data_IF_287755051304
#
_entry.id   IF_287755051304
#
_cell.length_a   1.000
_cell.length_b   1.000
_cell.length_c   1.000
_cell.angle_alpha   90.00
_cell.angle_beta   90.00
_cell.angle_gamma   90.00
#
_symmetry.space_group_name_H-M   'P 1'
#
loop_
_entity.id
_entity.type
_entity.pdbx_description
1 polymer ?
#
# COMPACT_ATOMS: atom_id res chain seq x y z
N UNK A 1 2.32 -11.49 14.11
CA UNK A 1 3.60 -11.89 13.41
C UNK A 1 4.69 -12.11 13.85
N UNK A 2 5.50 -13.42 13.63
CA UNK A 2 6.74 -13.41 14.21
C UNK A 2 7.68 -12.71 14.04
N UNK A 3 8.92 -12.38 14.55
CA UNK A 3 9.46 -11.35 14.03
C UNK A 3 10.67 -12.81 12.89
N UNK A 4 10.47 -12.06 12.29
CA UNK A 4 11.59 -12.78 11.17
C UNK A 4 12.97 -11.58 10.84
N UNK A 5 12.78 -10.73 11.15
CA UNK A 5 13.74 -9.84 10.41
C UNK A 5 13.60 -9.47 9.39
N UNK A 6 13.09 -9.77 8.90
CA UNK A 6 12.18 -8.93 7.06
C UNK A 6 11.66 -8.07 6.97
N UNK A 7 11.65 -7.33 5.72
CA UNK A 7 11.10 -6.38 5.90
C UNK A 7 9.52 -6.36 6.13
N UNK A 8 8.73 -7.23 5.94
CA UNK A 8 7.63 -7.76 6.44
C UNK A 8 7.60 -7.40 7.79
N UNK A 9 8.41 -7.89 8.84
CA UNK A 9 9.16 -8.23 10.48
C UNK A 9 9.14 -6.95 11.21
N UNK A 10 9.93 -6.02 10.14
CA UNK A 10 10.32 -4.34 10.74
C UNK A 10 8.98 -3.87 10.27
N UNK A 11 8.25 -3.74 9.31
CA UNK A 11 6.74 -2.89 8.91
C UNK A 11 6.17 -3.26 10.08
N UNK A 12 5.65 -4.88 10.50
CA UNK A 12 5.21 -5.27 11.88
C UNK A 12 5.12 -4.54 12.66
N UNK A 13 6.62 -4.03 13.11
CA UNK A 13 7.18 -3.57 14.39
C UNK A 13 6.92 -2.00 14.48
N UNK A 14 6.60 -1.63 13.31
CA UNK A 14 6.72 0.08 13.23
C UNK A 14 4.79 0.29 13.15
N UNK A 15 4.37 -0.83 12.91
CA UNK A 15 2.60 -0.40 12.83
C UNK A 15 2.41 -0.90 14.43
N UNK A 16 2.97 -1.94 15.24
CA UNK A 16 2.75 -1.85 16.61
C UNK A 16 2.87 -0.89 17.38
N UNK A 17 4.22 -0.25 17.14
CA UNK A 17 4.90 1.01 17.95
C UNK A 17 4.17 1.92 17.85
N UNK A 18 3.67 2.23 16.33
CA UNK A 18 3.26 3.53 15.89
C UNK A 18 2.02 3.77 15.38
N UNK A 19 1.52 2.33 14.98
CA UNK A 19 0.23 2.32 13.99
C UNK A 19 -1.03 2.67 14.92
N UNK A 20 -1.00 2.24 16.35
CA UNK A 20 -1.83 2.54 17.37
C UNK A 20 -2.48 4.39 17.14
N UNK A 21 -1.49 5.05 16.72
CA UNK A 21 -1.89 6.90 16.46
C UNK A 21 -2.46 7.15 14.95
N UNK A 22 -2.28 5.31 13.97
CA UNK A 22 -2.42 5.60 12.53
C UNK A 22 -4.30 5.43 12.49
N UNK A 23 -5.21 5.42 13.60
CA UNK A 23 -6.35 5.21 13.73
C UNK A 23 -6.99 4.02 14.05
N UNK A 24 -6.32 3.03 14.49
CA UNK A 24 -6.53 1.57 15.53
C UNK A 24 -7.10 2.31 16.83
N UNK A 25 -7.25 3.76 17.26
CA UNK A 25 -7.54 3.24 18.93
C UNK A 25 -7.39 2.44 20.08
N UNK A 26 -6.13 2.10 19.94
CA UNK A 26 -5.93 0.54 20.64
C UNK A 26 -6.77 -0.65 20.57
N UNK A 27 -7.90 -0.73 19.33
CA UNK A 27 -8.14 -2.15 18.38
C UNK A 27 -7.54 -2.18 17.60
N UNK A 28 -7.67 -3.96 17.33
CA UNK A 28 -6.55 -4.56 16.39
C UNK A 28 -6.92 -4.10 14.84
N UNK A 29 -5.84 -3.29 14.40
CA UNK A 29 -6.18 -3.33 13.17
C UNK A 29 -5.60 -4.32 11.92
N UNK A 30 -6.54 -4.36 10.84
CA UNK A 30 -5.50 -5.11 8.96
C UNK A 30 -4.76 -4.29 8.85
N UNK A 31 -4.24 -4.89 8.33
CA UNK A 31 -2.97 -4.08 7.23
C UNK A 31 -3.07 -5.21 6.21
N UNK A 32 -3.35 -4.13 4.81
CA UNK A 32 -3.29 -4.85 3.57
C UNK A 32 -2.34 -4.01 2.66
N UNK A 33 -1.77 -4.71 2.48
CA UNK A 33 -0.15 -4.22 1.36
C UNK A 33 -0.82 -4.44 -0.09
N UNK A 34 -1.14 -2.88 -1.01
CA UNK A 34 -1.52 -3.29 -2.17
C UNK A 34 -0.41 -4.05 -3.33
N UNK A 35 1.15 -3.61 -3.58
CA UNK A 35 1.43 -4.34 -4.28
C UNK A 35 1.89 -5.25 -4.15
N UNK A 36 2.05 -5.69 -2.86
CA UNK A 36 2.36 -7.53 -2.77
C UNK A 36 1.08 -8.40 -2.50
N UNK A 37 -0.43 -7.63 -3.02
CA UNK A 37 -1.89 -8.70 -2.38
C UNK A 37 -2.23 -8.92 -4.14
N UNK A 38 -1.79 -8.30 -5.40
CA UNK A 38 -1.80 -8.56 -6.90
C UNK A 38 -0.46 -9.46 -7.34
N UNK A 39 -1.04 -9.99 -8.53
CA UNK A 39 -0.08 -10.17 -9.36
C UNK A 39 0.51 -8.86 -10.21
N UNK A 40 2.43 -8.98 -10.09
CA UNK A 40 2.92 -7.74 -10.60
C UNK A 40 3.33 -8.18 -12.06
N UNK A 41 4.06 -6.93 -12.90
CA UNK A 41 4.57 -7.72 -14.08
C UNK A 41 5.94 -7.11 -12.99
N UNK A 42 6.96 -8.19 -13.37
CA UNK A 42 8.08 -8.58 -13.00
C UNK A 42 9.05 -7.85 -14.08
N UNK A 43 10.48 -7.33 -13.50
CA UNK A 43 11.10 -6.95 -14.26
C UNK A 43 11.85 -8.24 -15.62
N UNK A 44 11.66 -9.60 -15.25
CA UNK A 44 11.69 -10.68 -15.90
C UNK A 44 10.41 -11.79 -16.14
N UNK A 45 9.33 -10.58 -16.38
CA UNK A 45 8.33 -11.86 -16.88
C UNK A 45 6.55 -10.64 -17.07
N UNK A 46 5.79 -10.93 -17.89
CA UNK A 46 5.06 -10.09 -17.37
C UNK A 46 3.69 -11.31 -17.28
N UNK A 47 2.77 -10.61 -16.27
CA UNK A 47 1.23 -11.42 -15.81
C UNK A 47 0.63 -12.18 -17.24
N UNK A 48 0.51 -13.23 -16.65
CA UNK A 48 -0.21 -14.32 -17.68
C UNK A 48 -1.58 -13.66 -17.44
N UNK A 49 -2.64 -14.25 -18.76
CA UNK A 49 -3.78 -13.87 -19.18
C UNK A 49 -4.83 -13.52 -17.43
N UNK A 50 -4.80 -14.60 -17.31
CA UNK A 50 -5.36 -15.19 -15.52
C UNK A 50 -4.78 -13.89 -14.29
N UNK A 51 -3.53 -14.13 -14.87
CA UNK A 51 -3.20 -13.07 -13.92
C UNK A 51 -3.34 -11.65 -13.72
N UNK A 52 -3.69 -11.25 -15.25
CA UNK A 52 -3.99 -10.05 -15.62
C UNK A 52 -5.68 -9.97 -14.99
N UNK A 53 -6.16 -10.96 -15.28
CA UNK A 53 -7.65 -11.01 -14.48
C UNK A 53 -7.83 -10.88 -13.46
N UNK A 54 -7.08 -11.31 -12.90
CA UNK A 54 -7.61 -11.24 -11.18
C UNK A 54 -6.40 -9.81 -10.48
N UNK A 55 -5.54 -9.51 -11.13
CA UNK A 55 -5.00 -8.02 -11.14
C UNK A 55 -5.67 -6.84 -11.47
N UNK A 56 -7.35 -7.04 -12.33
CA UNK A 56 -7.45 -6.17 -13.36
C UNK A 56 -8.95 -5.81 -11.94
N UNK A 57 -10.07 -7.12 -11.14
CA UNK A 57 -10.79 -7.89 -10.35
C UNK A 57 -9.83 -6.73 -8.95
N UNK A 58 -8.71 -6.87 -8.97
CA UNK A 58 -8.35 -6.41 -7.58
C UNK A 58 -8.41 -4.93 -7.58
N UNK A 59 -7.83 -4.55 -8.78
CA UNK A 59 -7.54 -2.81 -8.32
C UNK A 59 -9.27 -2.59 -8.60
N UNK A 60 -10.42 -2.90 -9.05
CA UNK A 60 -11.76 -1.67 -8.77
C UNK A 60 -11.52 -2.26 -7.35
N UNK A 61 -11.81 -3.62 -6.51
CA UNK A 61 -11.63 -3.42 -4.90
C UNK A 61 -11.06 -1.83 -4.25
N UNK A 62 -9.51 -2.68 -4.26
CA UNK A 62 -8.80 -1.15 -3.69
C UNK A 62 -8.66 -0.12 -3.92
N UNK A 63 -9.46 0.37 -5.01
CA UNK A 63 -9.84 1.54 -5.47
C UNK A 63 -10.85 2.32 -4.48
N UNK A 64 -11.90 1.28 -4.13
CA UNK A 64 -12.99 1.92 -3.12
C UNK A 64 -11.80 1.45 -1.90
N UNK A 65 -11.58 0.94 -1.54
CA UNK A 65 -10.56 1.32 -0.16
C UNK A 65 -9.84 2.11 0.27
N UNK A 66 -9.10 2.72 -0.69
CA UNK A 66 -8.36 4.22 -0.94
C UNK A 66 -9.50 5.30 -0.31
N UNK A 67 -11.01 5.14 -0.74
CA UNK A 67 -11.74 6.07 -1.13
C UNK A 67 -12.63 5.88 0.47
N UNK A 68 -12.28 5.08 1.16
CA UNK A 68 -13.05 4.41 2.48
C UNK A 68 -12.83 5.01 3.51
N UNK A 69 -13.72 5.75 4.06
CA UNK A 69 -13.50 6.47 5.37
C UNK A 69 -12.77 6.00 6.74
N UNK A 70 -13.08 4.53 6.68
CA UNK A 70 -13.06 3.71 7.84
C UNK A 70 -11.34 3.17 7.65
N UNK A 71 -10.87 3.68 6.30
CA UNK A 71 -9.48 3.32 6.04
C UNK A 71 -8.09 4.16 6.22
N UNK A 72 -7.14 3.70 6.88
CA UNK A 72 -5.69 4.88 7.02
C UNK A 72 -4.91 4.49 5.72
N UNK A 73 -4.95 5.29 4.45
CA UNK A 73 -4.15 4.56 3.68
C UNK A 73 -2.34 5.31 3.95
N UNK A 74 -1.42 4.29 4.43
CA UNK A 74 -0.02 5.16 4.42
C UNK A 74 0.59 5.47 2.93
N UNK A 75 1.14 6.30 2.59
CA UNK A 75 1.91 6.71 0.94
C UNK A 75 3.54 6.96 1.76
N UNK A 76 4.25 5.93 0.67
CA UNK A 76 5.59 5.42 0.97
C UNK A 76 6.13 7.03 -0.22
N UNK A 77 6.49 7.83 0.27
CA UNK A 77 6.75 9.57 -0.54
C UNK A 77 7.92 9.12 -0.90
N UNK A 78 8.73 8.65 0.55
CA UNK A 78 10.21 8.71 0.44
C UNK A 78 10.48 7.53 -0.03
N UNK A 79 11.96 7.41 -0.35
CA UNK A 79 12.47 5.61 -0.84
C UNK A 79 13.86 5.56 -0.32
N UNK A 80 14.59 4.53 0.44
CA UNK A 80 16.18 4.81 0.52
C UNK A 80 16.89 4.74 -0.26
N UNK A 81 18.28 5.74 -0.22
CA UNK A 81 19.27 6.03 -1.28
C UNK A 81 19.28 4.57 -1.81
N UNK A 82 19.41 4.45 -3.15
CA UNK A 82 20.05 3.53 -3.97
C UNK A 82 19.10 2.40 -4.39
N UNK A 83 17.64 3.06 -4.00
CA UNK A 83 16.49 2.27 -4.99
C UNK A 83 16.28 2.53 -5.97
N UNK A 84 16.30 1.39 -6.89
CA UNK A 84 16.35 1.48 -8.37
C UNK A 84 14.57 1.56 -8.78
N UNK A 85 13.93 2.41 -8.09
CA UNK A 85 12.09 2.57 -8.93
C UNK A 85 12.14 4.07 -8.95
N UNK A 86 11.34 4.90 -9.72
CA UNK A 86 10.61 5.90 -9.95
C UNK A 86 10.33 6.58 -8.29
N UNK A 87 10.49 7.67 -8.42
CA UNK A 87 9.96 8.81 -7.24
C UNK A 87 8.67 8.37 -7.19
N UNK A 88 7.94 9.10 -5.62
CA UNK A 88 6.24 8.38 -5.98
C UNK A 88 5.72 9.70 -6.90
N UNK A 89 6.48 11.19 -7.06
CA UNK A 89 5.35 11.68 -7.86
C UNK A 89 5.70 11.35 -9.75
N UNK A 90 6.79 10.54 -9.87
CA UNK A 90 7.06 10.36 -11.05
C UNK A 90 6.46 9.06 -11.51
N UNK A 91 6.16 8.43 -10.63
CA UNK A 91 5.13 7.09 -10.81
C UNK A 91 3.28 7.48 -10.78
N UNK A 92 3.10 7.26 -11.65
CA UNK A 92 1.59 7.27 -12.31
C UNK A 92 0.81 6.82 -11.04
N UNK A 93 1.03 5.58 -10.85
CA UNK A 93 -0.40 5.10 -9.89
C UNK A 93 -0.08 5.75 -8.69
N UNK A 94 1.49 6.00 -7.94
CA UNK A 94 0.78 6.46 -6.63
C UNK A 94 0.38 8.27 -6.56
N UNK A 95 -0.22 8.55 -7.39
CA UNK A 95 -0.20 10.22 -7.50
C UNK A 95 -2.05 10.07 -7.55
N UNK A 96 -2.13 8.67 -8.25
CA UNK A 96 -4.04 8.55 -8.12
C UNK A 96 -4.56 7.95 -6.33
N UNK A 97 -3.71 7.58 -6.03
CA UNK A 97 -3.30 6.69 -5.06
C UNK A 97 -3.85 7.63 -3.69
N UNK A 98 -2.90 9.01 -4.03
CA UNK A 98 -2.75 10.08 -2.94
C UNK A 98 -4.27 10.90 -2.82
N UNK A 99 -4.76 11.34 -4.46
CA UNK A 99 -5.44 12.00 -4.88
C UNK A 99 -6.61 11.36 -4.21
N UNK A 100 -7.13 9.62 -4.78
CA UNK A 100 -8.73 9.33 -3.92
C UNK A 100 -8.64 9.40 -2.75
N UNK A 101 -7.20 9.28 -1.80
CA UNK A 101 -7.25 9.19 -0.19
C UNK A 101 -7.27 10.39 0.05
N UNK A 102 -6.60 11.50 -0.61
CA UNK A 102 -7.66 12.73 -0.16
C UNK A 102 -8.94 13.15 -0.10
N UNK A 103 -9.54 12.51 -0.44
CA UNK A 103 -11.09 13.07 -1.21
C UNK A 103 -11.75 12.80 0.71
N UNK A 104 -11.72 12.22 1.03
CA UNK A 104 -12.37 11.82 2.78
C UNK A 104 -11.12 12.56 3.68
N UNK A 105 -10.21 12.68 3.64
CA UNK A 105 -9.30 12.48 4.43
C UNK A 105 -9.32 13.88 4.34
N UNK A 106 -9.02 15.12 5.67
CA UNK A 106 -9.35 16.17 6.11
C UNK A 106 -7.58 16.66 5.20
N UNK A 107 -7.66 17.75 4.54
CA UNK A 107 -6.53 18.41 4.19
C UNK A 107 -5.53 18.35 5.36
N UNK A 108 -4.14 18.78 5.34
CA UNK A 108 -2.90 19.06 6.10
C UNK A 108 -3.52 20.72 6.63
#
# INVERSE_FOLDING_TARGET
>A
CPPDGGFRGVICEQIKAEGHALGGQGQPVAVFWDWCAFPQDKPAGRRTVEETAVFKQGLRTVNSWYAHEFTVVLLLTTLPEGAARASYDASGWTTFERSVAGIITPGP
#
